data_IF_361265995570
#
_entry.id   IF_361265995570
#
_cell.length_a   1.000
_cell.length_b   1.000
_cell.length_c   1.000
_cell.angle_alpha   90.00
_cell.angle_beta   90.00
_cell.angle_gamma   90.00
#
_symmetry.space_group_name_H-M   'P 1'
#
loop_
_entity.id
_entity.type
_entity.pdbx_description
1 polymer ?
#
# COMPACT_ATOMS: atom_id res chain seq x y z
N UNK A 1 4.21 4.54 -21.57
CA UNK A 1 3.89 5.92 -20.58
C UNK A 1 3.40 5.35 -19.07
N UNK A 2 4.28 6.28 -18.64
CA UNK A 2 4.61 5.87 -17.07
C UNK A 2 3.01 6.32 -16.15
N UNK A 3 2.73 6.11 -15.72
CA UNK A 3 1.23 6.12 -14.72
C UNK A 3 1.88 6.10 -13.48
N UNK A 4 1.86 7.59 -12.74
CA UNK A 4 1.42 7.38 -11.48
C UNK A 4 0.29 7.87 -10.34
N UNK A 5 0.40 6.90 -9.52
CA UNK A 5 -0.50 6.86 -8.72
C UNK A 5 -0.04 7.54 -7.04
N UNK A 6 -1.71 7.87 -6.31
CA UNK A 6 -1.36 8.19 -5.05
C UNK A 6 -1.42 7.12 -4.35
N UNK A 7 -0.50 6.75 -3.02
CA UNK A 7 -0.60 5.57 -2.38
C UNK A 7 -1.01 5.36 -0.78
N UNK A 8 -2.22 4.92 -0.10
CA UNK A 8 -2.24 4.90 0.98
C UNK A 8 -1.33 4.26 1.63
N UNK A 9 -0.60 4.41 2.74
CA UNK A 9 0.01 3.72 3.66
C UNK A 9 -0.44 3.59 5.07
N UNK A 10 -0.96 2.24 5.48
CA UNK A 10 -1.30 2.26 6.80
C UNK A 10 -0.48 1.43 7.46
N UNK A 11 -0.78 1.38 8.74
CA UNK A 11 0.23 1.04 9.98
C UNK A 11 -1.19 0.35 10.64
N UNK A 12 -1.44 -1.32 10.56
CA UNK A 12 -2.64 -1.58 11.50
C UNK A 12 -1.57 -2.09 12.90
N UNK A 13 -2.89 -2.68 13.53
CA UNK A 13 -2.67 -3.07 15.35
C UNK A 13 -1.40 -4.22 15.61
N UNK A 14 -1.04 -5.05 14.48
CA UNK A 14 -0.26 -6.14 14.44
C UNK A 14 0.80 -5.33 14.17
N UNK A 15 1.12 -4.06 13.49
CA UNK A 15 2.50 -3.86 13.20
C UNK A 15 2.62 -3.76 11.93
N UNK A 16 1.77 -4.60 10.69
CA UNK A 16 1.70 -4.56 9.37
C UNK A 16 1.44 -3.39 8.69
N UNK A 17 2.11 -2.92 7.60
CA UNK A 17 1.95 -1.84 6.85
C UNK A 17 0.87 -2.40 5.61
N UNK A 18 -0.24 -1.93 5.35
CA UNK A 18 -1.52 -1.68 4.42
C UNK A 18 -0.73 -1.23 3.57
N UNK A 19 -0.70 -1.16 1.74
CA UNK A 19 -0.93 -0.31 1.28
C UNK A 19 -1.99 -0.67 0.54
N UNK A 20 -2.77 0.46 -0.49
CA UNK A 20 -3.53 0.74 -1.58
C UNK A 20 -3.44 1.95 -2.20
N UNK A 21 -4.01 1.40 -3.02
CA UNK A 21 -4.31 2.34 -4.37
C UNK A 21 -5.37 2.38 -4.84
N UNK A 22 -5.96 3.87 -4.18
CA UNK A 22 -7.51 4.14 -4.45
C UNK A 22 -8.03 4.35 -5.56
N UNK A 23 -7.58 4.63 -6.69
CA UNK A 23 -7.59 4.49 -8.42
C UNK A 23 -7.76 3.36 -8.54
N UNK A 24 -7.15 2.36 -8.15
CA UNK A 24 -7.14 0.82 -8.51
C UNK A 24 -8.03 0.06 -7.57
N UNK A 25 -8.98 -0.18 -7.82
CA UNK A 25 -9.87 -1.10 -7.00
C UNK A 25 -9.35 -2.25 -6.66
N UNK A 26 -9.32 -2.77 -5.92
CA UNK A 26 -8.41 -4.38 -5.53
C UNK A 26 -7.19 -4.00 -5.84
N UNK A 27 -6.44 -3.01 -5.97
CA UNK A 27 -5.04 -3.12 -5.63
C UNK A 27 -4.55 -2.82 -4.34
N UNK A 28 -4.50 -3.65 -3.52
CA UNK A 28 -3.77 -4.03 -2.02
C UNK A 28 -2.35 -4.82 -1.78
N UNK A 29 -1.70 -4.56 -0.58
CA UNK A 29 -0.47 -5.27 -0.28
C UNK A 29 -0.21 -4.87 0.63
N UNK A 30 0.28 -6.06 1.64
CA UNK A 30 0.59 -6.40 3.47
C UNK A 30 1.87 -6.47 2.79
N UNK A 31 2.67 -5.80 3.93
CA UNK A 31 4.14 -5.84 4.03
C UNK A 31 4.25 -5.85 5.99
N UNK A 32 5.23 -6.34 6.77
CA UNK A 32 6.00 -6.47 8.03
C UNK A 32 7.28 -5.44 7.87
N UNK A 33 7.41 -4.93 6.86
CA UNK A 33 8.32 -3.82 6.50
C UNK A 33 8.41 -2.72 5.17
N UNK A 34 8.55 -1.41 5.32
CA UNK A 34 8.78 -0.82 4.02
C UNK A 34 10.01 -1.19 3.48
N UNK A 35 11.25 -1.44 3.91
CA UNK A 35 12.36 -1.85 3.34
C UNK A 35 12.41 -3.07 2.43
N UNK A 36 13.48 -3.38 1.64
CA UNK A 36 13.62 -4.04 0.70
C UNK A 36 14.14 -5.41 0.91
#
# INVERSE_FOLDING_TARGET
MKKEFNVIIEQDEDGFFVASVPELRGCHTQAKSLDI
#
